data_IF_126408067300
#
_entry.id   IF_126408067300
#
_cell.length_a   1.000
_cell.length_b   1.000
_cell.length_c   1.000
_cell.angle_alpha   90.00
_cell.angle_beta   90.00
_cell.angle_gamma   90.00
#
_symmetry.space_group_name_H-M   'P 1'
#
loop_
_entity.id
_entity.type
_entity.pdbx_description
1 polymer ?
#
# COMPACT_ATOMS: atom_id res chain seq x y z
N UNK A 1 -0.95 -24.99 1.54
CA UNK A 1 0.05 -23.62 1.88
C UNK A 1 -0.07 -22.60 2.23
N UNK A 2 0.78 -22.17 2.98
CA UNK A 2 0.71 -20.96 3.98
C UNK A 2 0.59 -19.97 3.10
N UNK A 3 -0.54 -19.14 2.66
CA UNK A 3 -0.81 -17.52 2.00
C UNK A 3 -0.29 -16.92 2.42
N UNK A 4 0.21 -16.68 4.06
CA UNK A 4 0.77 -15.83 4.76
C UNK A 4 2.11 -15.28 4.14
N UNK A 5 3.09 -16.05 3.41
CA UNK A 5 4.41 -15.55 1.98
C UNK A 5 3.70 -14.13 1.57
N UNK A 6 2.32 -14.24 1.12
CA UNK A 6 2.08 -13.40 -0.36
C UNK A 6 0.92 -12.01 0.70
N UNK A 7 0.82 -12.22 2.11
CA UNK A 7 -0.15 -11.17 2.37
C UNK A 7 0.48 -10.34 3.23
N UNK A 8 0.16 -8.97 2.84
CA UNK A 8 0.32 -7.63 3.65
C UNK A 8 -0.85 -7.05 4.60
N UNK A 9 0.02 -7.30 6.00
CA UNK A 9 -0.96 -6.59 7.18
C UNK A 9 -1.08 -5.09 7.33
N UNK A 10 -1.98 -4.77 7.77
CA UNK A 10 -2.06 -3.28 8.17
C UNK A 10 -3.05 -2.97 8.96
N UNK A 11 -2.59 -2.32 10.22
CA UNK A 11 -3.43 -2.00 11.06
C UNK A 11 -4.53 -0.53 10.72
N UNK A 12 -5.44 -0.48 11.12
CA UNK A 12 -5.68 0.77 10.95
C UNK A 12 -5.20 2.19 11.74
N UNK A 13 -4.64 3.29 11.18
CA UNK A 13 -3.91 4.35 11.38
C UNK A 13 -4.66 5.19 11.96
N UNK A 14 -4.41 6.11 12.82
CA UNK A 14 -5.20 6.89 13.57
C UNK A 14 -4.15 8.11 13.38
N UNK A 15 -4.12 9.36 13.30
CA UNK A 15 -3.09 9.99 13.57
C UNK A 15 -3.19 11.23 14.59
N UNK A 16 -3.63 10.48 15.49
CA UNK A 16 -4.15 11.74 16.71
C UNK A 16 -3.76 11.61 17.53
N UNK A 17 -2.24 11.04 17.81
CA UNK A 17 -1.81 11.49 18.94
C UNK A 17 -1.42 12.91 19.33
N UNK A 18 -1.33 13.49 18.44
CA UNK A 18 -1.00 15.09 18.70
C UNK A 18 -2.21 16.21 18.65
N UNK A 19 -3.37 15.53 18.27
CA UNK A 19 -4.41 16.30 17.97
C UNK A 19 -5.09 17.32 18.78
N UNK A 20 -4.62 17.15 20.25
CA UNK A 20 -4.99 18.16 20.89
C UNK A 20 -4.35 19.59 20.64
N UNK A 21 -2.81 19.28 20.12
CA UNK A 21 -1.93 20.78 19.78
C UNK A 21 -2.12 21.45 18.62
N UNK A 22 -2.99 21.00 17.62
CA UNK A 22 -2.93 21.08 16.24
C UNK A 22 -4.35 21.87 16.18
N UNK A 23 -3.61 23.00 15.03
CA UNK A 23 -5.13 24.04 14.42
C UNK A 23 -5.99 23.22 14.04
N UNK A 24 -6.92 23.57 14.08
CA UNK A 24 -8.61 22.99 13.70
C UNK A 24 -8.67 22.16 12.50
N UNK A 25 -8.15 22.99 11.45
CA UNK A 25 -8.36 22.68 9.92
C UNK A 25 -7.58 21.25 10.02
N UNK A 26 -6.60 21.69 10.45
CA UNK A 26 -5.44 20.24 10.38
C UNK A 26 -6.11 18.88 11.53
N UNK A 27 -6.73 19.41 12.43
CA UNK A 27 -7.89 18.13 13.18
C UNK A 27 -8.43 16.98 12.25
N UNK A 28 -9.54 18.50 11.87
CA UNK A 28 -10.51 17.96 10.40
C UNK A 28 -10.04 17.42 9.52
N UNK A 29 -8.73 17.68 8.69
CA UNK A 29 -8.49 16.68 7.42
C UNK A 29 -7.88 15.44 8.10
N UNK A 30 -7.26 15.43 9.07
CA UNK A 30 -6.96 14.32 9.92
C UNK A 30 -8.10 13.30 10.14
N UNK A 31 -9.03 13.63 10.68
CA UNK A 31 -10.33 13.17 10.94
C UNK A 31 -10.62 12.17 9.76
N UNK A 32 -11.05 12.70 8.68
CA UNK A 32 -11.41 12.23 7.07
C UNK A 32 -10.35 11.70 6.66
N UNK A 33 -9.23 12.10 6.92
CA UNK A 33 -7.90 10.86 6.23
C UNK A 33 -8.42 9.32 7.32
N UNK A 34 -8.03 9.73 8.56
CA UNK A 34 -8.68 8.21 9.28
C UNK A 34 -10.02 7.52 9.16
N UNK A 35 -10.98 8.78 8.76
CA UNK A 35 -12.32 7.91 8.18
C UNK A 35 -11.93 6.96 7.15
N UNK A 36 -11.50 7.79 6.11
CA UNK A 36 -10.87 6.99 4.80
C UNK A 36 -10.38 5.66 4.35
N UNK A 37 -9.18 5.94 5.36
CA UNK A 37 -8.26 4.87 5.63
C UNK A 37 -9.22 3.55 6.13
N UNK A 38 -9.87 4.04 7.25
CA UNK A 38 -10.69 2.85 7.87
C UNK A 38 -11.78 2.09 7.36
N UNK A 39 -12.50 2.82 6.38
CA UNK A 39 -13.44 2.62 5.72
C UNK A 39 -13.00 1.52 4.48
N UNK A 40 -11.68 1.98 3.89
CA UNK A 40 -10.92 1.24 3.00
C UNK A 40 -10.51 -0.26 3.54
N UNK A 41 -9.99 0.18 4.67
CA UNK A 41 -9.75 -1.62 5.63
C UNK A 41 -10.77 -2.18 5.53
N UNK A 42 -12.44 -1.67 6.06
CA UNK A 42 -13.32 -2.05 5.94
C UNK A 42 -13.93 -2.69 4.99
N UNK A 43 -13.69 -1.98 3.81
CA UNK A 43 -14.55 -3.05 3.15
C UNK A 43 -13.77 -3.98 2.03
N UNK A 44 -13.86 -5.10 2.72
CA UNK A 44 -13.86 -6.65 1.95
C UNK A 44 -13.60 -6.74 0.22
N UNK A 45 -14.14 -5.72 -0.22
CA UNK A 45 -14.44 -6.24 -1.99
C UNK A 45 -13.14 -4.88 -2.54
N UNK A 46 -12.87 -3.93 -1.38
CA UNK A 46 -11.81 -3.06 -2.44
C UNK A 46 -10.56 -3.30 -2.16
N UNK A 47 -9.64 -2.80 -3.29
CA UNK A 47 -8.15 -3.52 -3.75
C UNK A 47 -7.45 -2.43 -2.73
N UNK A 48 -6.95 -2.71 -1.72
CA UNK A 48 -6.16 -1.92 -0.70
C UNK A 48 -4.91 -1.79 -0.81
N UNK A 49 -4.44 -0.78 -0.88
CA UNK A 49 -3.17 -0.67 -0.92
C UNK A 49 -2.10 -0.15 0.51
N UNK A 50 -0.87 -0.22 0.98
CA UNK A 50 -0.46 -0.45 2.57
C UNK A 50 -0.36 1.23 2.65
N UNK A 51 -0.37 1.59 3.65
CA UNK A 51 -0.45 2.93 4.14
C UNK A 51 0.50 3.26 4.81
N UNK A 52 1.70 3.63 5.33
CA UNK A 52 2.41 4.31 6.29
C UNK A 52 3.08 3.04 7.39
N UNK A 53 2.23 2.26 8.19
CA UNK A 53 2.50 1.29 8.61
C UNK A 53 1.46 -0.39 8.59
N UNK A 54 3.02 -1.02 7.82
CA UNK A 54 2.16 -2.65 7.40
C UNK A 54 3.20 -3.62 7.68
N UNK A 55 2.90 -4.51 7.27
CA UNK A 55 4.19 -6.01 7.81
C UNK A 55 4.11 -6.78 6.50
N UNK A 56 5.06 -7.38 5.86
CA UNK A 56 4.82 -8.41 4.83
C UNK A 56 6.23 -9.32 5.44
N UNK A 57 5.79 -10.34 4.48
CA UNK A 57 6.80 -11.75 4.61
C UNK A 57 7.77 -10.84 3.94
N UNK A 58 9.22 -11.90 4.83
CA UNK A 58 10.45 -11.42 4.27
C UNK A 58 10.40 -12.41 2.66
N UNK A 59 10.17 -13.12 2.31
CA UNK A 59 10.14 -13.71 1.04
C UNK A 59 9.37 -13.02 -0.10
N UNK A 60 8.04 -12.23 0.11
CA UNK A 60 7.85 -11.35 -0.13
C UNK A 60 8.34 -10.50 -0.71
N UNK A 61 8.76 -9.62 0.31
CA UNK A 61 10.02 -8.55 -0.03
C UNK A 61 11.37 -9.24 -0.87
N UNK A 62 11.84 -9.95 -0.80
CA UNK A 62 12.90 -10.53 -1.49
C UNK A 62 12.27 -11.06 -3.14
N UNK A 63 11.40 -11.38 -3.32
CA UNK A 63 10.78 -12.44 -4.46
C UNK A 63 10.16 -11.23 -5.22
N UNK A 64 9.70 -9.54 -4.60
CA UNK A 64 9.71 -8.32 -5.61
C UNK A 64 10.68 -7.66 -5.76
N UNK A 65 12.22 -8.20 -4.99
CA UNK A 65 13.43 -7.27 -5.31
C UNK A 65 13.46 -6.28 -4.43
N UNK A 66 12.76 -5.66 -3.64
CA UNK A 66 13.00 -5.05 -1.80
C UNK A 66 11.97 -3.93 -2.48
N UNK A 67 12.72 -2.50 -1.43
CA UNK A 67 11.86 -1.59 -1.81
C UNK A 67 12.68 -1.09 -2.44
N UNK A 68 12.07 0.55 -3.65
CA UNK A 68 12.48 1.60 -4.37
C UNK A 68 12.86 2.36 -3.71
N UNK A 69 14.08 3.23 -3.45
CA UNK A 69 13.20 4.67 -2.56
C UNK A 69 13.65 6.13 -3.62
N UNK A 70 13.94 5.32 -4.72
CA UNK A 70 13.38 7.01 -5.66
C UNK A 70 12.02 7.08 -5.22
N UNK A 71 11.09 6.10 -5.29
CA UNK A 71 9.66 6.64 -4.54
C UNK A 71 9.39 7.57 -3.90
N UNK A 72 8.55 8.63 -4.10
CA UNK A 72 8.10 9.45 -2.63
C UNK A 72 6.56 8.60 -2.02
N UNK A 73 5.83 7.76 -2.43
CA UNK A 73 5.02 7.46 -2.02
C UNK A 73 5.82 5.59 -2.01
N UNK A 74 6.83 5.35 -1.27
CA UNK A 74 7.58 4.11 -0.74
C UNK A 74 6.47 2.95 -1.17
N UNK A 75 5.08 3.32 0.50
CA UNK A 75 3.94 2.50 0.87
C UNK A 75 3.37 1.93 -0.65
N UNK A 76 2.55 2.74 -1.11
CA UNK A 76 1.68 2.20 -2.23
C UNK A 76 2.19 1.78 -3.36
N UNK A 77 3.71 2.64 -3.49
CA UNK A 77 4.61 1.79 -4.57
C UNK A 77 4.61 0.27 -4.18
N UNK A 78 5.05 -0.16 -3.35
CA UNK A 78 5.50 -1.29 -2.34
C UNK A 78 4.30 -2.07 -2.72
N UNK A 79 2.73 -1.87 -2.11
CA UNK A 79 1.40 -2.35 -2.44
C UNK A 79 1.72 -3.15 -4.16
N UNK A 80 1.76 -1.86 -5.10
CA UNK A 80 1.12 -2.14 -5.96
C UNK A 80 2.16 -3.10 -7.12
N UNK A 81 3.41 -3.37 -6.44
CA UNK A 81 4.76 -3.80 -6.86
C UNK A 81 4.09 -5.17 -6.19
N UNK A 82 4.04 -5.52 -4.95
CA UNK A 82 3.44 -6.73 -4.41
C UNK A 82 2.49 -7.48 -5.46
N UNK A 83 1.04 -6.76 -5.56
CA UNK A 83 -0.07 -6.94 -6.15
C UNK A 83 0.59 -7.62 -7.81
N UNK A 84 1.15 -6.49 -8.37
CA UNK A 84 1.30 -6.96 -9.80
C UNK A 84 2.25 -8.20 -9.94
N UNK A 85 3.39 -7.94 -9.12
CA UNK A 85 4.70 -9.02 -8.99
C UNK A 85 3.82 -10.77 -9.02
N UNK A 86 2.84 -10.73 -7.81
CA UNK A 86 2.33 -12.12 -7.29
C UNK A 86 1.12 -11.87 -8.85
N UNK A 87 0.89 -11.68 -9.57
CA UNK A 87 -0.36 -11.42 -10.11
C UNK A 87 -1.56 -11.93 -9.95
N UNK A 88 -1.67 -10.00 -8.54
CA UNK A 88 -2.93 -10.44 -8.04
C UNK A 88 -3.09 -10.98 -6.54
N UNK A 89 -1.93 -12.17 -6.59
CA UNK A 89 -2.26 -13.04 -4.78
C UNK A 89 -2.01 -11.86 -3.73
N UNK A 90 -1.24 -11.12 -3.76
CA UNK A 90 -0.85 -10.59 -2.57
C UNK A 90 -2.03 -9.58 -2.49
N UNK A 91 -2.35 -9.47 -1.39
CA UNK A 91 -3.66 -8.18 -0.86
C UNK A 91 -3.01 -8.15 0.92
N UNK A 92 -3.74 -6.29 1.09
CA UNK A 92 -3.87 -6.19 2.15
C UNK A 92 -5.12 -6.59 3.09
N UNK A 93 -4.58 -7.58 4.39
CA UNK A 93 -5.35 -7.74 5.18
C UNK A 93 -5.14 -7.03 6.17
N UNK A 94 -6.66 -6.18 6.50
CA UNK A 94 -6.65 -5.85 7.65
C UNK A 94 -6.30 -6.34 9.23
N UNK A 95 -5.75 -6.12 10.29
CA UNK A 95 -5.41 -6.18 11.69
C UNK A 95 -6.25 -5.58 12.81
N UNK A 96 -6.90 -6.06 12.87
CA UNK A 96 -7.90 -5.23 14.33
C UNK A 96 -7.25 -4.71 15.45
N UNK A 97 -5.83 -4.10 15.33
CA UNK A 97 -5.04 -3.83 16.28
C UNK A 97 -4.70 -2.46 15.77
N UNK A 98 -5.44 -1.14 16.31
CA UNK A 98 -5.52 0.53 16.22
C UNK A 98 -3.91 1.08 15.93
N UNK A 99 -3.19 1.85 15.27
CA UNK A 99 -2.33 2.25 15.26
C UNK A 99 -2.08 3.69 15.58
N UNK A 100 -1.83 4.22 16.50
CA UNK A 100 -1.80 5.69 16.90
C UNK A 100 -0.81 6.19 16.63
N UNK A 101 -0.42 6.93 15.36
CA UNK A 101 0.65 8.38 15.14
C UNK A 101 0.46 9.47 15.08
N UNK A 102 1.63 10.12 15.16
CA UNK A 102 1.62 11.67 15.61
C UNK A 102 1.10 12.16 14.10
N UNK A 103 1.01 13.28 13.83
CA UNK A 103 0.86 14.40 13.06
C UNK A 103 2.16 14.99 13.23
N UNK A 104 2.68 15.84 11.57
CA UNK A 104 3.63 16.31 11.57
C UNK A 104 3.00 18.05 12.04
N UNK A 105 3.89 18.02 13.04
CA UNK A 105 3.98 19.28 13.95
C UNK A 105 5.06 20.40 13.73
N UNK A 106 5.08 21.69 13.68
CA UNK A 106 6.27 22.65 13.81
C UNK A 106 6.02 23.38 14.81
N UNK A 107 6.90 23.88 15.53
CA UNK A 107 7.03 24.97 16.49
C UNK A 107 5.76 26.07 16.53
N UNK A 108 5.52 26.69 15.29
CA UNK A 108 4.45 27.81 15.03
C UNK A 108 3.54 27.09 14.38
N UNK A 109 2.03 27.56 14.84
CA UNK A 109 0.73 27.28 14.24
C UNK A 109 0.86 27.60 12.37
N UNK A 110 1.06 28.55 12.00
CA UNK A 110 1.50 28.69 10.36
C UNK A 110 2.61 27.60 9.80
N UNK A 111 3.74 27.31 10.29
CA UNK A 111 5.02 26.68 9.88
C UNK A 111 4.03 25.18 10.14
N UNK A 112 2.90 24.56 11.27
CA UNK A 112 2.66 23.48 11.46
C UNK A 112 1.25 23.42 10.19
N UNK A 113 0.58 24.52 9.76
CA UNK A 113 -0.40 24.30 8.62
C UNK A 113 0.64 24.34 7.21
N UNK A 114 1.89 24.73 7.07
CA UNK A 114 2.48 24.64 5.74
C UNK A 114 3.35 23.68 5.61
N UNK A 115 3.81 22.72 6.59
CA UNK A 115 4.09 21.17 7.30
C UNK A 115 3.07 20.42 6.33
N UNK A 116 1.93 20.46 6.92
CA UNK A 116 0.67 19.51 6.81
C UNK A 116 0.71 20.08 5.11
N UNK A 117 0.80 20.63 4.43
CA UNK A 117 0.07 21.26 2.92
C UNK A 117 1.49 20.65 2.52
N UNK A 118 2.90 20.50 2.76
CA UNK A 118 3.92 19.99 2.36
C UNK A 118 3.74 18.46 2.04
N UNK A 119 3.26 18.06 3.25
CA UNK A 119 2.76 16.54 3.27
C UNK A 119 1.35 15.94 2.47
N UNK A 120 0.68 16.96 2.26
CA UNK A 120 -0.45 16.78 1.29
C UNK A 120 -0.20 16.93 0.13
N UNK A 121 0.34 17.94 -0.66
CA UNK A 121 0.97 17.56 -1.42
C UNK A 121 2.03 16.44 -2.31
N UNK A 122 2.78 15.59 -0.98
CA UNK A 122 3.68 14.47 -1.71
C UNK A 122 2.47 13.45 -1.93
N UNK A 123 1.42 13.79 -1.24
CA UNK A 123 0.20 12.49 -1.20
C UNK A 123 -0.40 12.80 -2.32
N UNK A 124 -0.64 13.86 -3.32
CA UNK A 124 -1.20 14.22 -4.33
C UNK A 124 -0.71 13.61 -5.27
N UNK A 125 1.28 13.70 -5.44
CA UNK A 125 2.05 13.76 -5.90
C UNK A 125 2.17 12.31 -6.15
N UNK A 126 1.26 11.12 -5.34
CA UNK A 126 1.54 9.87 -5.79
C UNK A 126 1.00 9.59 -7.12
N UNK A 127 0.22 10.58 -8.03
CA UNK A 127 -0.16 9.88 -9.73
C UNK A 127 1.30 9.45 -10.23
N UNK A 128 2.63 9.06 -9.80
CA UNK A 128 3.50 8.73 -10.32
C UNK A 128 3.54 7.08 -10.27
N UNK A 129 2.84 6.63 -9.04
CA UNK A 129 2.53 5.32 -9.04
C UNK A 129 2.05 4.36 -10.24
N UNK A 130 0.85 5.61 -11.00
CA UNK A 130 0.38 4.78 -11.84
C UNK A 130 0.92 5.06 -13.19
N UNK A 131 2.29 5.79 -13.38
CA UNK A 131 3.25 5.40 -14.44
C UNK A 131 3.88 4.32 -14.53
N UNK A 132 3.90 3.58 -13.11
CA UNK A 132 4.50 2.18 -12.67
C UNK A 132 3.51 1.17 -13.12
N UNK A 133 2.56 1.08 -13.29
CA UNK A 133 1.50 0.59 -13.66
C UNK A 133 1.24 0.13 -14.77
N UNK A 134 1.63 1.10 -15.49
CA UNK A 134 1.69 1.15 -16.74
C UNK A 134 2.84 0.49 -17.46
N UNK A 135 3.76 0.86 -17.09
CA UNK A 135 5.14 0.33 -17.10
C UNK A 135 4.86 -0.97 -17.41
N UNK A 136 4.39 -1.85 -16.04
CA UNK A 136 4.52 -3.41 -15.71
C UNK A 136 3.44 -3.97 -16.35
N UNK A 137 2.84 -2.79 -16.95
CA UNK A 137 1.51 -3.71 -17.39
C UNK A 137 1.98 -4.92 -18.58
N UNK A 138 2.71 -4.27 -19.72
CA UNK A 138 3.18 -5.45 -20.85
C UNK A 138 4.15 -6.59 -20.65
N UNK A 139 4.69 -6.78 -19.16
CA UNK A 139 5.36 -7.87 -18.78
C UNK A 139 4.26 -8.36 -18.23
N UNK A 140 3.31 -8.24 -17.33
CA UNK A 140 2.21 -8.89 -16.56
C UNK A 140 1.78 -9.91 -17.89
N UNK A 141 1.00 -8.96 -18.97
CA UNK A 141 0.33 -9.29 -20.10
C UNK A 141 1.12 -10.75 -20.59
N UNK A 142 2.87 -10.66 -20.96
CA UNK A 142 3.62 -11.12 -21.35
C UNK A 142 3.54 -12.82 -20.51
N UNK A 143 3.86 -12.47 -19.13
CA UNK A 143 3.54 -13.98 -18.49
C UNK A 143 2.61 -14.62 -18.13
N UNK A 144 1.45 -13.67 -18.34
CA UNK A 144 0.29 -14.30 -18.34
C UNK A 144 -0.48 -15.42 -19.73
N UNK A 145 0.30 -14.59 -21.10
CA UNK A 145 0.14 -15.56 -22.55
C UNK A 145 1.13 -16.77 -22.27
N UNK A 146 2.54 -16.27 -21.55
CA UNK A 146 3.34 -17.63 -21.56
C UNK A 146 3.15 -18.57 -20.42
N UNK A 147 1.91 -18.32 -19.87
CA UNK A 147 1.60 -19.39 -18.83
C UNK A 147 0.46 -20.33 -19.54
N UNK A 148 -0.68 -19.57 -20.06
CA UNK A 148 -1.42 -20.37 -21.22
C UNK A 148 -0.94 -21.28 -22.77
N UNK A 149 0.64 -20.57 -22.67
CA UNK A 149 1.31 -21.62 -23.87
C UNK A 149 2.02 -22.40 -23.47
N UNK A 150 2.32 -23.13 -21.56
CA UNK A 150 2.92 -23.88 -21.48
C UNK A 150 1.80 -25.42 -21.67
N UNK A 151 2.45 -26.41 -22.53
CA UNK A 151 1.21 -27.34 -22.72
C UNK A 151 1.18 -28.14 -21.31
N UNK A 152 -0.14 -28.57 -21.26
CA UNK A 152 -0.40 -28.90 -20.33
C UNK A 152 0.29 -30.60 -20.56
N UNK A 153 1.04 -31.39 -19.70
CA UNK A 153 1.89 -31.92 -20.11
C UNK A 153 1.32 -33.41 -19.79
N UNK A 154 1.22 -34.51 -20.42
CA UNK A 154 -0.07 -35.56 -20.09
C UNK A 154 0.51 -36.27 -19.20
N UNK A 155 -0.42 -36.31 -18.01
CA UNK A 155 -0.43 -37.80 -17.16
C UNK A 155 -0.96 -38.81 -18.17
N UNK A 156 -1.04 -39.15 -19.60
CA UNK A 156 -1.15 -40.62 -19.99
C UNK A 156 0.14 -41.72 -20.24
N UNK A 157 0.66 -42.01 -19.00
CA UNK A 157 1.14 -43.36 -18.90
C UNK A 157 0.28 -44.96 -18.90
N UNK A 158 -0.12 -45.50 -19.87
CA UNK A 158 -0.89 -46.63 -20.08
C UNK A 158 0.40 -47.77 -19.83
N UNK A 159 0.21 -48.73 -18.98
CA UNK A 159 0.69 -50.51 -19.14
C UNK A 159 0.39 -50.82 -17.34
#
# INVERSE_FOLDING_TARGET
>A
EDRRSVLIWQAPIFHLKNYHRQPYPIIVGTMFTCMQELAALSDPHSIRFPYSTYSLSLDLAKNVGGWDPEWIAEDWHMGIKCFLMTMGEARVEPLLLPCANYTPEDKTWWKTILARWAQAKRHALGFSDMAYYFMMLPLVFGRALSKDASPKGGAGRIQ
#
